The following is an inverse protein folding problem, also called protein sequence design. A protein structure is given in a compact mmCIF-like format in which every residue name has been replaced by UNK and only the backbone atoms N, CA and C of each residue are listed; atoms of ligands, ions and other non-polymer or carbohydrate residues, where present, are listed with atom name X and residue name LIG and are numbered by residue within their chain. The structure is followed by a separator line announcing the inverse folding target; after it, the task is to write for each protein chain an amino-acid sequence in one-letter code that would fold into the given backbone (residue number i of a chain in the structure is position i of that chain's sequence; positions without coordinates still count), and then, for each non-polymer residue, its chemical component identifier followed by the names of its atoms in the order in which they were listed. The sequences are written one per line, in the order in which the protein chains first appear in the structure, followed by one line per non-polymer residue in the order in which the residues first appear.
data_IF_718761870301
#
_entry.id   IF_718761870301
#
_cell.length_a   1.000
_cell.length_b   1.000
_cell.length_c   1.000
_cell.angle_alpha   90.00
_cell.angle_beta   90.00
_cell.angle_gamma   90.00
#
_symmetry.space_group_name_H-M   'P 1'
#
loop_
_entity.id
_entity.type
_entity.pdbx_description
1 polymer ?
#
# COMPACT_ATOMS: atom_id res chain seq x y z
N UNK A 1 -1.96 16.20 -0.83
CA UNK A 1 -2.81 16.32 0.60
C UNK A 1 -4.19 15.51 0.84
N UNK A 2 -4.06 14.51 1.90
CA UNK A 2 -5.09 14.19 2.30
C UNK A 2 -5.70 14.57 3.58
N UNK A 3 -7.28 15.04 3.70
CA UNK A 3 -7.77 15.43 4.76
C UNK A 3 -9.09 15.12 5.10
N UNK A 4 -9.10 15.06 6.43
CA UNK A 4 -10.11 13.89 7.08
C UNK A 4 -10.65 14.76 7.87
N UNK A 5 -11.85 15.38 7.74
CA UNK A 5 -13.10 16.46 8.21
C UNK A 5 -13.95 15.94 9.32
N UNK A 6 -14.14 15.47 10.03
CA UNK A 6 -14.97 15.02 11.26
C UNK A 6 -15.20 13.76 11.08
N UNK A 7 -14.25 12.95 10.86
CA UNK A 7 -14.67 11.27 10.61
C UNK A 7 -14.81 10.82 11.10
N UNK A 8 -15.72 9.89 11.47
CA UNK A 8 -16.59 9.09 12.46
C UNK A 8 -17.15 7.44 11.88
N UNK A 9 -16.92 6.82 12.82
CA UNK A 9 -17.15 5.47 11.95
C UNK A 9 -17.83 4.34 12.85
N UNK A 10 -18.82 3.57 12.38
CA UNK A 10 -19.25 2.66 13.74
C UNK A 10 -19.80 1.07 12.80
N UNK A 11 -19.46 0.10 13.15
CA UNK A 11 -19.65 -1.33 12.71
C UNK A 11 -20.89 -1.30 13.78
N UNK A 12 -21.98 -1.95 12.48
CA UNK A 12 -23.12 -1.59 13.56
C UNK A 12 -23.26 -0.78 14.60
N UNK A 13 -24.00 -0.70 15.51
CA UNK A 13 -24.07 -0.21 16.59
C UNK A 13 -22.52 0.25 17.40
N UNK A 14 -21.20 -0.01 16.87
CA UNK A 14 -20.18 0.20 17.81
C UNK A 14 -19.68 1.12 17.15
N UNK A 15 -19.19 2.38 17.52
CA UNK A 15 -18.70 3.13 17.72
C UNK A 15 -16.92 3.17 17.45
N UNK A 16 -16.33 3.40 16.44
CA UNK A 16 -14.59 2.86 16.65
C UNK A 16 -14.21 3.99 16.61
N UNK A 17 -14.43 5.15 15.19
CA UNK A 17 -13.78 6.39 15.24
C UNK A 17 -14.59 7.30 15.51
N UNK A 18 -14.23 8.72 15.91
CA UNK A 18 -15.07 9.28 16.43
C UNK A 18 -14.62 10.80 16.36
N UNK A 19 -14.72 11.67 15.77
CA UNK A 19 -14.53 13.06 14.69
C UNK A 19 -13.07 12.98 15.02
N UNK A 20 -12.54 12.33 14.01
CA UNK A 20 -10.85 12.22 13.87
C UNK A 20 -10.88 13.57 12.66
N UNK A 21 -10.34 14.81 13.58
CA UNK A 21 -9.60 15.54 12.15
C UNK A 21 -8.09 15.14 11.95
N UNK A 22 -7.68 15.00 10.56
CA UNK A 22 -6.10 14.54 10.21
C UNK A 22 -6.02 15.67 8.94
N UNK A 23 -4.56 15.69 9.08
CA UNK A 23 -4.07 16.56 7.75
C UNK A 23 -2.62 16.03 7.59
N UNK A 24 -2.48 15.31 6.44
CA UNK A 24 -1.43 15.22 5.99
C UNK A 24 -0.44 15.80 4.78
N UNK A 25 0.19 16.12 4.58
CA UNK A 25 0.34 17.23 3.68
C UNK A 25 1.34 16.07 2.86
N UNK A 26 1.87 16.87 1.70
CA UNK A 26 3.17 15.95 0.53
C UNK A 26 4.92 16.29 1.39
N UNK A 27 5.26 14.90 1.11
CA UNK A 27 6.49 14.52 2.23
C UNK A 27 6.57 14.71 3.74
N UNK A 28 5.35 14.62 3.90
CA UNK A 28 5.15 14.41 5.56
C UNK A 28 5.28 12.39 6.11
N UNK A 29 5.62 12.88 7.05
CA UNK A 29 5.53 11.24 7.71
C UNK A 29 4.59 11.31 9.04
N UNK A 30 3.79 10.34 8.92
CA UNK A 30 2.91 10.10 10.02
C UNK A 30 2.59 9.18 10.77
N UNK A 31 3.33 9.05 11.73
CA UNK A 31 2.98 7.95 12.86
C UNK A 31 1.38 7.50 13.85
N UNK A 32 0.84 6.87 13.27
CA UNK A 32 -0.20 6.09 14.28
C UNK A 32 0.09 5.48 15.23
N UNK A 33 -0.51 5.92 16.30
CA UNK A 33 -0.17 4.81 17.40
C UNK A 33 -1.33 4.76 18.30
N UNK A 34 -1.71 3.57 18.74
CA UNK A 34 -2.45 3.34 19.51
C UNK A 34 -2.34 1.65 20.52
N UNK A 35 -3.36 1.32 21.00
CA UNK A 35 -3.58 0.05 21.55
C UNK A 35 -4.00 -0.71 20.74
N UNK A 36 -4.42 -2.49 20.97
CA UNK A 36 -5.01 -3.08 19.94
C UNK A 36 -6.47 -2.94 19.80
N UNK A 37 -7.19 -2.69 18.80
CA UNK A 37 -8.55 -2.58 18.70
C UNK A 37 -8.84 -0.82 18.83
N UNK A 38 -8.06 0.00 18.51
CA UNK A 38 -8.09 1.28 18.79
C UNK A 38 -8.66 2.05 17.50
N UNK A 39 -8.97 1.18 16.41
CA UNK A 39 -9.36 1.38 15.31
C UNK A 39 -8.42 2.05 14.15
N UNK A 40 -7.14 1.89 14.53
CA UNK A 40 -6.37 2.05 13.46
C UNK A 40 -6.46 1.92 11.93
N UNK A 41 -6.65 0.38 11.90
CA UNK A 41 -6.85 -0.44 10.58
C UNK A 41 -8.55 0.00 10.08
N UNK A 42 -9.14 0.54 10.80
CA UNK A 42 -10.34 1.12 10.56
C UNK A 42 -10.43 2.59 9.49
N UNK A 43 -9.12 3.43 10.15
CA UNK A 43 -8.81 4.53 9.84
C UNK A 43 -8.13 4.49 8.69
N UNK A 44 -6.96 3.34 8.71
CA UNK A 44 -6.25 3.33 7.62
C UNK A 44 -7.14 2.70 6.07
N UNK A 45 -7.86 1.98 6.59
CA UNK A 45 -9.37 1.38 5.13
C UNK A 45 -10.06 2.59 5.06
N UNK A 46 -10.28 3.34 6.01
CA UNK A 46 -10.90 4.96 5.42
C UNK A 46 -10.51 5.89 4.21
N UNK A 47 -9.15 5.76 4.60
CA UNK A 47 -8.00 6.60 4.32
C UNK A 47 -7.96 5.89 2.71
N UNK A 48 -7.84 4.48 2.62
CA UNK A 48 -8.16 3.72 1.31
C UNK A 48 -9.02 3.43 0.42
N UNK A 49 -10.36 4.49 0.92
CA UNK A 49 -11.69 4.44 0.51
C UNK A 49 -11.96 2.70 0.64
N UNK A 50 -11.72 2.11 1.42
CA UNK A 50 -12.19 0.68 1.56
C UNK A 50 -13.65 0.93 2.32
N UNK A 51 -13.71 1.55 3.41
CA UNK A 51 -14.67 2.12 4.21
C UNK A 51 -15.42 3.29 4.05
N UNK A 52 -16.51 3.48 3.84
CA UNK A 52 -16.67 4.87 3.79
C UNK A 52 -16.90 5.35 5.21
N UNK A 53 -16.60 6.77 5.97
CA UNK A 53 -17.12 7.39 6.73
C UNK A 53 -18.85 7.15 7.57
N UNK A 54 -19.04 6.87 8.46
CA UNK A 54 -20.66 7.09 8.63
C UNK A 54 -20.87 8.90 8.92
N UNK A 55 -19.90 9.27 9.04
CA UNK A 55 -19.89 10.85 9.61
C UNK A 55 -18.60 11.29 9.11
N UNK A 56 -18.76 13.10 8.63
CA UNK A 56 -17.55 13.34 7.65
C UNK A 56 -17.04 13.19 6.78
N UNK A 57 -16.25 13.06 6.08
CA UNK A 57 -15.51 13.41 5.11
C UNK A 57 -14.05 13.13 5.00
N UNK A 58 -13.96 12.23 3.90
CA UNK A 58 -11.99 12.15 3.61
C UNK A 58 -12.03 13.32 1.92
N UNK A 59 -11.14 14.21 2.31
CA UNK A 59 -10.54 14.90 1.02
C UNK A 59 -9.54 14.15 0.81
N UNK A 60 -8.95 14.24 -0.97
CA UNK A 60 -8.28 13.91 -1.49
C UNK A 60 -8.19 14.59 -3.07
N UNK A 61 -7.32 15.16 -2.88
CA UNK A 61 -6.66 15.99 -4.36
C UNK A 61 -6.06 15.20 -5.87
N UNK A 62 -7.15 13.60 -5.70
CA UNK A 62 -6.73 12.97 -6.45
C UNK A 62 -5.49 12.01 -6.27
N UNK A 63 -4.79 12.35 -4.81
CA UNK A 63 -3.85 11.08 -4.68
C UNK A 63 -4.05 9.74 -5.02
N UNK A 64 -3.20 9.01 -5.48
CA UNK A 64 -3.09 7.09 -5.80
C UNK A 64 -2.46 7.02 -3.91
N UNK A 65 -3.40 6.56 -3.25
CA UNK A 65 -3.62 6.51 -1.99
C UNK A 65 -3.32 4.85 -1.80
N UNK A 66 -2.03 4.31 -1.70
CA UNK A 66 -1.79 2.89 -1.82
C UNK A 66 -1.29 2.09 -0.59
N UNK A 67 -1.92 1.18 -0.15
CA UNK A 67 -1.06 -0.03 1.10
C UNK A 67 0.08 -0.51 0.64
N UNK A 68 1.06 -0.41 2.20
CA UNK A 68 1.89 -1.91 1.84
C UNK A 68 1.45 -3.13 3.24
N UNK A 69 0.81 -4.05 2.30
CA UNK A 69 0.44 -5.27 3.62
C UNK A 69 0.90 -5.85 4.26
N UNK A 70 0.73 -5.61 5.90
CA UNK A 70 1.50 -5.92 6.63
C UNK A 70 2.44 -7.16 6.93
N UNK A 71 1.33 -8.37 5.93
CA UNK A 71 1.85 -9.57 5.56
C UNK A 71 2.04 -10.10 4.09
N UNK A 72 3.48 -9.82 3.85
CA UNK A 72 4.01 -10.07 2.45
C UNK A 72 3.38 -11.08 2.03
N UNK A 73 3.33 -12.31 2.53
CA UNK A 73 3.42 -13.69 2.11
C UNK A 73 1.60 -13.75 1.57
N UNK A 74 0.63 -13.27 1.91
CA UNK A 74 -0.38 -13.45 1.89
C UNK A 74 -0.81 -12.47 0.64
N UNK A 75 -0.08 -11.25 -0.06
CA UNK A 75 -0.04 -10.62 -0.67
C UNK A 75 0.69 -11.30 -2.51
N UNK A 76 1.26 -12.51 -2.32
CA UNK A 76 1.59 -13.16 -3.20
C UNK A 76 0.98 -14.86 -4.04
N UNK A 77 0.37 -15.02 -4.73
CA UNK A 77 -0.08 -15.50 -5.36
C UNK A 77 1.13 -17.18 -4.79
N UNK A 78 0.54 -18.03 -4.19
CA UNK A 78 1.89 -19.25 -4.08
C UNK A 78 1.44 -20.51 -5.70
N UNK A 79 1.00 -20.04 -6.53
CA UNK A 79 0.80 -21.09 -7.46
C UNK A 79 1.94 -20.32 -8.85
N UNK A 80 2.53 -18.60 -8.21
CA UNK A 80 3.25 -17.96 -9.79
C UNK A 80 4.40 -17.62 -8.96
N UNK A 81 5.45 -17.71 -10.09
CA UNK A 81 6.52 -17.15 -9.95
C UNK A 81 5.70 -15.74 -9.09
N UNK A 82 7.15 -15.03 -8.56
CA UNK A 82 7.32 -13.41 -7.98
C UNK A 82 7.59 -12.58 -9.40
N UNK A 83 8.26 -12.95 -10.45
CA UNK A 83 8.25 -12.44 -11.67
C UNK A 83 6.58 -11.68 -12.02
N UNK A 84 5.75 -13.06 -12.01
CA UNK A 84 4.04 -12.44 -12.44
C UNK A 84 3.76 -11.46 -12.04
N UNK A 85 4.16 -11.54 -10.40
CA UNK A 85 3.65 -10.39 -9.31
C UNK A 85 3.93 -9.04 -9.88
N UNK A 86 5.77 -8.96 -10.01
CA UNK A 86 6.37 -8.15 -10.30
C UNK A 86 6.18 -6.73 -11.55
N UNK A 87 5.10 -8.08 -12.90
CA UNK A 87 5.07 -7.76 -14.27
C UNK A 87 3.64 -7.14 -13.85
N UNK A 88 2.47 -7.80 -13.05
CA UNK A 88 1.22 -6.75 -13.10
C UNK A 88 1.96 -5.36 -13.12
N UNK A 89 1.87 -4.25 -12.10
CA UNK A 89 2.43 -3.18 -12.07
C UNK A 89 2.46 -2.29 -13.35
N UNK A 90 3.46 -3.45 -14.43
CA UNK A 90 3.92 -2.74 -15.40
C UNK A 90 2.77 -2.57 -16.77
N UNK A 91 1.94 -3.77 -16.49
CA UNK A 91 0.89 -3.87 -17.18
C UNK A 91 -0.61 -2.61 -16.82
N UNK A 92 -0.72 -2.24 -16.30
CA UNK A 92 -1.28 -0.72 -16.10
C UNK A 92 -0.63 0.58 -16.32
N UNK A 93 0.71 0.40 -16.25
CA UNK A 93 1.36 2.02 -17.10
C UNK A 93 0.96 2.10 -18.54
N UNK A 94 0.80 3.59 -18.75
CA UNK A 94 0.49 3.90 -20.37
C UNK A 94 1.03 3.20 -21.34
N UNK A 95 0.45 3.07 -22.38
CA UNK A 95 1.14 2.25 -23.60
C UNK A 95 1.79 3.09 -24.35
N UNK A 96 3.23 2.48 -24.32
CA UNK A 96 4.77 2.80 -25.02
C UNK A 96 5.82 3.44 -23.53
N UNK A 97 5.14 3.10 -21.92
CA UNK A 97 5.79 3.11 -20.51
C UNK A 97 6.74 2.18 -20.19
N UNK A 98 6.57 0.72 -21.11
CA UNK A 98 6.62 -0.34 -20.40
C UNK A 98 8.61 -0.73 -20.50
N UNK A 99 9.50 -0.06 -21.21
CA UNK A 99 10.66 -0.15 -21.24
C UNK A 99 10.99 1.26 -19.95
N UNK A 100 10.69 2.09 -19.62
CA UNK A 100 10.52 2.73 -18.30
C UNK A 100 10.03 1.90 -17.26
N UNK A 101 9.11 1.27 -17.08
CA UNK A 101 8.69 0.80 -15.87
C UNK A 101 9.53 -0.48 -15.59
N UNK A 102 10.19 -1.42 -16.51
CA UNK A 102 11.37 -2.37 -16.58
C UNK A 102 12.09 -1.77 -15.87
N UNK A 103 12.83 -0.74 -16.54
CA UNK A 103 13.82 0.11 -15.85
C UNK A 103 13.54 0.61 -14.22
N UNK A 104 12.77 1.14 -13.49
CA UNK A 104 12.32 1.13 -12.80
C UNK A 104 12.11 -0.16 -11.79
N UNK A 105 11.48 -1.13 -12.27
CA UNK A 105 11.88 -2.09 -11.39
C UNK A 105 13.13 -2.68 -11.24
N UNK A 106 13.91 -2.47 -12.08
CA UNK A 106 15.19 -2.75 -11.97
C UNK A 106 16.08 -2.08 -10.71
N UNK A 107 15.77 -0.86 -11.10
CA UNK A 107 16.09 0.08 -10.21
C UNK A 107 15.61 0.12 -8.04
N UNK A 108 14.88 -0.50 -8.40
CA UNK A 108 13.81 -0.65 -7.08
C UNK A 108 14.70 -1.75 -6.27
N UNK A 109 14.72 -3.46 -7.86
CA UNK A 109 15.19 -4.42 -6.98
C UNK A 109 16.61 -4.09 -6.48
N UNK A 110 17.53 -3.11 -7.38
CA UNK A 110 18.65 -3.21 -7.03
C UNK A 110 18.54 -1.85 -5.41
N UNK A 111 17.92 -0.79 -5.71
CA UNK A 111 17.62 -0.04 -3.93
C UNK A 111 17.31 -0.77 -2.81
N UNK A 112 16.83 -2.12 -3.01
CA UNK A 112 16.29 -3.09 -1.93
C UNK A 112 17.34 -4.43 -2.50
N UNK A 113 18.49 -4.15 -2.61
CA UNK A 113 19.32 -5.23 -2.52
C UNK A 113 18.59 -6.86 -2.55
N UNK A 114 17.50 -6.82 -3.89
CA UNK A 114 17.33 -7.86 -4.22
C UNK A 114 17.95 -8.64 -5.87
N UNK A 115 18.68 -9.74 -5.89
CA UNK A 115 18.66 -10.36 -7.05
C UNK A 115 18.19 -10.75 -8.12
N UNK A 116 17.88 -10.45 -8.99
CA UNK A 116 16.72 -10.59 -10.65
C UNK A 116 16.80 -12.12 -10.31
N UNK A 117 17.29 -12.94 -9.82
CA UNK A 117 17.25 -14.55 -10.17
C UNK A 117 15.81 -15.06 -8.95
N UNK A 118 15.75 -13.98 -8.23
CA UNK A 118 14.91 -14.49 -7.03
C UNK A 118 13.35 -14.13 -7.49
N UNK A 119 13.42 -13.69 -8.67
CA UNK A 119 12.01 -13.24 -9.53
C UNK A 119 11.22 -14.56 -10.23
N UNK A 120 12.25 -15.66 -10.49
CA UNK A 120 12.10 -16.89 -10.98
C UNK A 120 11.45 -18.14 -9.95
N UNK A 121 11.49 -17.89 -9.01
CA UNK A 121 11.35 -18.51 -7.68
C UNK A 121 9.41 -18.30 -6.82
N UNK A 122 9.29 -19.48 -6.34
CA UNK A 122 7.88 -19.18 -5.86
C UNK A 122 7.77 -18.26 -4.38
N UNK A 123 6.73 -18.23 -3.88
CA UNK A 123 6.99 -17.48 -2.99
C UNK A 123 7.45 -17.80 -1.41
N UNK A 124 7.06 -19.13 -1.31
CA UNK A 124 7.68 -20.14 -0.16
C UNK A 124 9.16 -20.35 -0.48
N UNK A 125 9.50 -20.08 -1.35
CA UNK A 125 11.30 -20.62 -1.49
C UNK A 125 12.00 -19.35 -1.02
N UNK A 126 11.47 -18.16 -0.61
CA UNK A 126 11.66 -16.78 -0.24
C UNK A 126 11.91 -16.55 1.23
N UNK A 127 12.79 -16.28 1.72
CA UNK A 127 12.51 -15.80 3.12
C UNK A 127 11.38 -14.04 3.37
N UNK A 128 10.85 -14.38 4.41
CA UNK A 128 10.07 -13.30 4.85
C UNK A 128 10.41 -11.75 4.72
N UNK A 129 11.39 -11.64 4.70
CA UNK A 129 11.92 -10.15 4.45
C UNK A 129 12.45 -9.87 2.82
N UNK A 130 12.51 -11.00 1.78
CA UNK A 130 12.94 -10.99 0.43
C UNK A 130 11.48 -10.61 0.09
N UNK A 131 10.45 -11.10 0.71
CA UNK A 131 8.82 -11.03 0.34
C UNK A 131 8.11 -9.89 0.85
N UNK A 132 8.75 -9.20 1.70
CA UNK A 132 8.34 -8.08 2.77
C UNK A 132 8.86 -6.96 1.71
N UNK A 133 10.10 -7.34 0.93
CA UNK A 133 10.89 -6.42 0.17
C UNK A 133 10.38 -6.51 -1.34
N UNK A 134 9.52 -7.52 -2.07
CA UNK A 134 9.12 -7.36 -3.07
C UNK A 134 7.99 -6.97 -3.11
N UNK A 135 6.85 -7.05 -2.04
CA UNK A 135 5.68 -6.22 -2.06
C UNK A 135 6.06 -4.66 -1.68
N UNK A 136 6.63 -4.18 -1.04
CA UNK A 136 6.92 -3.36 -1.07
C UNK A 136 7.29 -2.73 -2.33
N UNK A 137 8.44 -3.19 -3.58
CA UNK A 137 8.60 -2.94 -4.75
C UNK A 137 7.21 -2.96 -6.10
N UNK A 138 6.14 -3.50 -5.60
CA UNK A 138 5.21 -3.85 -6.36
C UNK A 138 4.17 -2.64 -6.20
N UNK A 139 4.32 -1.86 -4.85
CA UNK A 139 3.49 -0.85 -4.48
C UNK A 139 4.00 0.62 -4.86
N UNK A 140 5.38 0.43 -4.76
CA UNK A 140 6.22 1.50 -5.15
C UNK A 140 6.46 1.14 -6.99
N UNK A 141 6.27 0.03 -7.66
CA UNK A 141 5.78 0.80 -8.86
C UNK A 141 4.99 1.05 -9.81
N UNK A 142 3.79 1.03 -8.66
CA UNK A 142 2.39 2.28 -9.22
C UNK A 142 2.57 3.74 -8.78
N UNK A 143 3.98 3.73 -8.77
CA UNK A 143 3.55 5.62 -8.33
C UNK A 143 3.25 6.14 -7.29
N UNK A 144 2.63 5.64 -6.14
CA UNK A 144 2.02 6.11 -5.00
C UNK A 144 1.67 7.76 -4.40
N UNK A 145 1.08 8.27 -4.34
CA UNK A 145 1.15 9.86 -3.96
C UNK A 145 1.54 9.99 -2.06
N UNK A 146 0.57 8.78 -1.30
CA UNK A 146 0.59 8.37 -0.36
C UNK A 146 0.63 6.82 -0.55
N UNK A 147 1.24 6.67 0.70
CA UNK A 147 1.37 5.17 1.19
C UNK A 147 1.33 5.03 2.96
N UNK A 148 0.47 4.09 2.96
CA UNK A 148 -0.10 3.67 4.39
C UNK A 148 0.83 2.17 4.81
N UNK A 149 1.64 2.11 6.02
CA UNK A 149 2.50 0.85 5.43
C UNK A 149 1.72 0.11 7.22
#
# INVERSE_FOLDING_TARGET
MLNLTDVSFSYKHEAILKKIQLSIQADEIVGIVGESGSGKTTLAKIMLGLLQPTHGEVITHKERVLPIFQHAVDSFNPKFKIRKSMEEPIKYQRRGESQKAAQRLSDLMAYMQLDTKLMDRLPEELSGGQLQRFNTIRTLMLEPDILIC
#
